data_IF_551375911284
#
_entry.id   IF_551375911284
#
_cell.length_a   1.000
_cell.length_b   1.000
_cell.length_c   1.000
_cell.angle_alpha   90.00
_cell.angle_beta   90.00
_cell.angle_gamma   90.00
#
_symmetry.space_group_name_H-M   'P 1'
#
loop_
_entity.id
_entity.type
_entity.pdbx_description
1 polymer ?
#
# COMPACT_ATOMS: atom_id res chain seq x y z
N UNK A 1 25.10 -6.88 6.19
CA UNK A 1 24.87 -5.86 5.49
C UNK A 1 25.08 -4.79 5.83
N UNK A 2 24.32 -4.39 6.97
CA UNK A 2 24.84 -3.06 7.68
C UNK A 2 26.31 -2.71 8.08
N UNK A 3 27.18 -3.35 8.23
CA UNK A 3 28.65 -3.42 9.15
C UNK A 3 29.26 -3.04 7.17
N UNK A 4 28.86 -3.26 6.12
CA UNK A 4 29.33 -2.62 4.78
C UNK A 4 28.40 -1.67 4.01
N UNK A 5 27.60 -1.25 4.17
CA UNK A 5 27.02 0.05 4.41
C UNK A 5 28.11 0.77 4.81
N UNK A 6 28.22 0.95 6.09
CA UNK A 6 28.77 1.95 6.38
C UNK A 6 30.41 2.09 6.30
N UNK A 7 30.80 0.88 5.70
CA UNK A 7 32.64 0.99 5.34
C UNK A 7 32.68 1.75 3.89
N UNK A 8 31.52 2.00 3.25
CA UNK A 8 31.44 2.69 1.67
C UNK A 8 30.93 3.86 1.81
N UNK A 9 30.46 4.63 2.68
CA UNK A 9 29.54 5.36 2.34
C UNK A 9 30.80 6.87 2.15
N UNK A 10 30.17 7.84 1.67
CA UNK A 10 31.30 8.80 1.40
C UNK A 10 31.51 9.80 2.29
N UNK A 11 30.72 9.80 3.26
CA UNK A 11 31.03 10.51 4.47
C UNK A 11 30.75 9.38 6.44
N UNK A 12 32.00 9.03 6.31
CA UNK A 12 32.48 8.76 7.61
C UNK A 12 31.88 8.93 8.99
N UNK A 13 31.52 8.68 9.70
CA UNK A 13 30.67 8.88 10.84
C UNK A 13 29.50 8.24 11.22
N UNK A 14 30.32 6.50 12.04
CA UNK A 14 29.40 6.07 12.50
C UNK A 14 28.45 5.97 13.75
N UNK A 15 27.09 6.65 13.42
CA UNK A 15 25.74 6.67 14.16
C UNK A 15 25.05 6.31 13.62
N UNK A 16 24.61 4.69 13.66
CA UNK A 16 23.60 4.28 13.35
C UNK A 16 22.77 3.53 14.16
N UNK A 17 22.07 3.79 14.77
CA UNK A 17 21.48 2.53 15.74
C UNK A 17 19.94 2.55 15.59
N UNK A 18 20.18 1.97 14.15
CA UNK A 18 18.80 1.25 12.94
C UNK A 18 18.55 0.12 13.11
N UNK A 19 17.40 0.30 13.72
CA UNK A 19 16.57 -1.44 13.79
C UNK A 19 16.61 -2.51 14.47
N UNK A 20 15.30 -2.86 15.35
CA UNK A 20 15.07 -3.90 15.49
C UNK A 20 14.54 -4.93 14.84
N UNK A 21 14.31 -4.92 13.50
CA UNK A 21 13.45 -5.76 12.93
C UNK A 21 13.79 -6.84 12.39
N UNK A 22 13.14 -8.26 13.25
CA UNK A 22 13.38 -9.22 12.73
C UNK A 22 13.19 -9.64 11.59
N UNK A 23 13.75 -9.81 10.64
CA UNK A 23 13.04 -10.03 8.61
C UNK A 23 13.07 -11.43 8.94
N UNK A 24 11.30 -11.86 8.96
CA UNK A 24 11.14 -13.14 8.48
C UNK A 24 11.48 -13.36 7.32
N UNK A 25 13.04 -13.95 6.94
CA UNK A 25 13.46 -13.91 5.70
C UNK A 25 12.26 -15.54 5.39
N UNK A 26 11.97 -15.36 3.79
CA UNK A 26 11.05 -16.37 3.01
C UNK A 26 12.63 -17.71 2.64
N UNK A 27 12.24 -19.12 2.58
CA UNK A 27 12.07 -19.69 2.39
C UNK A 27 13.30 -19.43 1.61
N UNK A 28 13.30 -19.01 0.40
CA UNK A 28 14.10 -18.26 -0.98
C UNK A 28 15.12 -17.27 -0.31
N UNK A 29 14.54 -16.62 0.56
CA UNK A 29 15.40 -15.65 0.81
C UNK A 29 16.79 -16.66 1.67
N UNK A 30 16.22 -17.21 2.36
CA UNK A 30 17.38 -18.08 3.35
C UNK A 30 18.46 -18.93 2.34
N UNK A 31 17.70 -19.19 1.26
CA UNK A 31 18.23 -20.23 0.09
C UNK A 31 19.50 -19.22 -0.51
N UNK A 32 18.74 -18.10 -1.09
CA UNK A 32 19.76 -17.15 -1.16
C UNK A 32 20.99 -16.23 -0.50
N UNK A 33 20.54 -16.39 0.40
CA UNK A 33 22.02 -16.34 1.89
C UNK A 33 23.07 -17.52 1.45
N UNK A 34 22.29 -18.29 1.48
CA UNK A 34 22.92 -19.27 1.81
C UNK A 34 24.37 -19.65 0.47
N UNK A 35 23.57 -18.80 -0.38
CA UNK A 35 24.52 -19.33 -2.17
C UNK A 35 25.69 -17.58 -1.75
N UNK A 36 25.08 -16.69 -1.52
CA UNK A 36 26.33 -15.39 -1.11
C UNK A 36 27.01 -16.15 -0.03
N UNK A 37 26.73 -17.03 0.66
CA UNK A 37 27.63 -17.13 1.92
C UNK A 37 29.23 -18.09 1.01
N UNK A 38 28.53 -19.15 0.10
CA UNK A 38 29.42 -19.92 -0.38
C UNK A 38 30.09 -19.32 -1.69
N UNK A 39 29.96 -18.45 -2.27
CA UNK A 39 30.04 -17.28 -3.63
C UNK A 39 31.52 -16.63 -3.32
N UNK A 40 31.05 -15.89 -1.63
CA UNK A 40 32.67 -14.83 -0.60
C UNK A 40 33.21 -15.75 -0.17
N UNK A 41 33.22 -17.06 -0.18
CA UNK A 41 34.27 -17.78 0.47
C UNK A 41 35.03 -18.56 -0.38
N UNK A 42 34.23 -18.62 -1.85
CA UNK A 42 34.39 -19.75 -2.94
C UNK A 42 34.53 -21.04 -2.42
N UNK A 43 34.26 -22.06 -3.53
CA UNK A 43 34.29 -23.38 -2.96
C UNK A 43 35.89 -24.12 -3.02
N UNK A 44 36.92 -23.23 -2.65
CA UNK A 44 38.10 -23.77 -2.67
C UNK A 44 38.45 -23.72 -1.13
N UNK A 45 37.92 -22.53 -0.32
CA UNK A 45 38.06 -22.52 1.01
C UNK A 45 38.31 -24.13 2.07
N UNK A 46 40.00 -24.96 1.62
CA UNK A 46 39.72 -26.23 2.84
C UNK A 46 39.21 -26.24 3.89
N UNK A 47 38.56 -27.20 4.03
CA UNK A 47 37.69 -27.26 5.39
C UNK A 47 39.02 -27.09 6.63
N UNK A 48 40.22 -26.75 6.57
CA UNK A 48 41.14 -27.17 7.57
C UNK A 48 42.71 -26.15 7.56
N UNK A 49 42.47 -25.09 6.21
CA UNK A 49 43.89 -24.37 6.54
C UNK A 49 43.45 -23.35 6.97
N UNK A 50 44.46 -23.36 8.62
CA UNK A 50 44.16 -22.55 9.30
C UNK A 50 44.10 -20.84 8.64
N UNK A 51 43.89 -19.82 9.05
CA UNK A 51 43.54 -18.41 9.09
C UNK A 51 44.70 -18.20 9.27
N UNK A 52 46.23 -17.99 8.60
CA UNK A 52 46.84 -17.28 9.23
C UNK A 52 46.43 -15.74 9.05
N UNK A 53 46.53 -14.41 10.00
CA UNK A 53 45.33 -13.87 9.43
C UNK A 53 46.52 -12.45 8.47
N UNK A 54 47.30 -12.61 8.29
CA UNK A 54 48.09 -11.85 7.17
C UNK A 54 47.42 -12.33 5.93
N UNK A 55 47.14 -13.83 5.84
CA UNK A 55 47.16 -14.03 3.62
C UNK A 55 45.36 -14.02 3.99
N UNK A 56 44.85 -13.80 4.99
CA UNK A 56 43.16 -13.25 5.24
C UNK A 56 43.18 -12.21 4.78
N UNK A 57 43.57 -11.28 5.47
CA UNK A 57 43.94 -9.62 4.95
C UNK A 57 44.38 -9.18 4.05
N UNK A 58 45.41 -9.91 3.17
CA UNK A 58 45.74 -9.79 1.88
C UNK A 58 44.90 -10.38 0.41
N UNK A 59 43.94 -11.37 0.99
CA UNK A 59 43.18 -12.03 0.15
C UNK A 59 41.46 -11.57 0.40
N UNK A 60 41.65 -11.19 1.43
CA UNK A 60 40.31 -10.10 1.69
C UNK A 60 40.35 -9.18 0.67
N UNK A 61 41.77 -8.14 1.01
CA UNK A 61 42.11 -7.00 0.22
C UNK A 61 41.61 -7.13 -1.56
N UNK A 62 42.28 -8.07 -2.26
CA UNK A 62 41.97 -8.08 -2.99
C UNK A 62 41.28 -8.93 -3.64
N UNK A 63 40.18 -9.59 -3.31
CA UNK A 63 39.21 -10.58 -3.65
C UNK A 63 38.08 -9.89 -3.15
N UNK A 64 38.28 -9.01 -2.19
CA UNK A 64 37.00 -8.12 -1.68
C UNK A 64 36.21 -7.14 -2.47
N UNK A 65 37.13 -6.17 -3.32
CA UNK A 65 36.00 -5.33 -4.34
C UNK A 65 34.84 -6.20 -4.82
N UNK A 66 35.70 -7.27 -5.59
CA UNK A 66 35.10 -7.54 -7.00
C UNK A 66 34.39 -8.99 -6.21
N UNK A 67 34.34 -9.61 -5.10
CA UNK A 67 33.55 -10.60 -3.99
C UNK A 67 32.47 -9.86 -3.89
N UNK A 68 32.64 -8.44 -3.09
CA UNK A 68 31.72 -7.71 -2.81
C UNK A 68 30.89 -7.15 -3.68
N UNK A 69 31.37 -6.63 -4.93
CA UNK A 69 30.47 -6.70 -5.77
C UNK A 69 29.52 -7.65 -6.20
N UNK A 70 30.34 -9.02 -6.66
CA UNK A 70 29.11 -9.76 -6.60
C UNK A 70 28.43 -10.73 -6.17
N UNK A 71 28.85 -10.53 -4.35
CA UNK A 71 28.22 -10.68 -3.22
C UNK A 71 26.68 -9.74 -3.24
N UNK A 72 27.28 -8.35 -3.33
CA UNK A 72 26.30 -7.34 -2.90
C UNK A 72 25.30 -7.42 -4.49
N UNK A 73 25.62 -8.39 -5.39
CA UNK A 73 24.51 -7.77 -6.80
C UNK A 73 23.52 -9.38 -6.30
N UNK A 74 24.31 -10.28 -5.94
CA UNK A 74 23.54 -11.64 -5.32
C UNK A 74 22.60 -11.37 -4.46
N UNK A 75 22.87 -10.69 -3.21
CA UNK A 75 21.78 -10.12 -2.67
C UNK A 75 21.17 -9.32 -3.10
N UNK A 76 21.07 -8.30 -3.82
CA UNK A 76 20.03 -7.43 -4.45
C UNK A 76 19.19 -8.10 -5.40
N UNK A 77 19.35 -9.34 -5.83
CA UNK A 77 18.76 -10.03 -7.22
C UNK A 77 17.96 -11.12 -5.86
N UNK A 78 18.43 -11.37 -4.51
CA UNK A 78 17.69 -12.24 -3.84
C UNK A 78 16.77 -11.46 -2.88
N UNK A 79 17.15 -10.13 -2.67
CA UNK A 79 16.09 -9.07 -2.18
C UNK A 79 14.75 -8.99 -3.15
N UNK A 80 15.74 -8.57 -4.27
CA UNK A 80 14.45 -8.51 -5.96
C UNK A 80 13.67 -9.34 -5.77
N UNK A 81 14.21 -11.38 -5.76
CA UNK A 81 13.58 -12.36 -5.74
C UNK A 81 12.33 -12.81 -4.67
N UNK A 82 13.07 -11.86 -3.01
CA UNK A 82 11.96 -12.04 -2.50
C UNK A 82 11.10 -11.23 -1.87
N UNK A 83 10.68 -10.40 -3.08
CA UNK A 83 9.79 -8.83 -3.34
C UNK A 83 8.49 -9.39 -3.00
N UNK A 84 7.92 -9.50 -1.78
CA UNK A 84 6.28 -10.02 -1.93
C UNK A 84 5.78 -9.14 -1.11
N UNK A 85 4.05 -9.16 -1.19
CA UNK A 85 2.73 -8.45 -0.70
C UNK A 85 3.20 -8.25 0.61
N UNK A 86 3.93 -9.03 1.20
CA UNK A 86 4.00 -9.46 2.47
C UNK A 86 5.14 -8.48 3.18
N UNK A 87 5.93 -7.87 2.56
CA UNK A 87 7.30 -7.52 2.78
C UNK A 87 7.84 -6.11 2.22
N UNK A 88 6.70 -5.70 1.41
CA UNK A 88 6.99 -5.32 -0.21
C UNK A 88 7.11 -3.65 0.86
N UNK A 89 6.52 -3.03 1.85
CA UNK A 89 6.80 -1.94 2.60
C UNK A 89 7.89 -1.84 3.23
N UNK A 90 8.53 -2.74 4.06
CA UNK A 90 9.85 -3.06 5.14
C UNK A 90 10.88 -3.02 4.03
N UNK A 91 10.60 -3.78 2.77
CA UNK A 91 11.58 -3.74 1.80
C UNK A 91 12.00 -2.45 1.11
N UNK A 92 10.93 -1.38 0.74
CA UNK A 92 10.99 0.03 0.80
C UNK A 92 11.86 0.54 1.01
N UNK A 93 11.89 0.41 2.99
CA UNK A 93 12.25 1.28 4.31
C UNK A 93 13.83 0.83 3.71
N UNK A 94 14.10 -0.02 3.66
CA UNK A 94 15.48 -0.79 3.92
C UNK A 94 16.27 -0.38 2.72
N UNK A 95 15.60 -0.51 1.06
CA UNK A 95 16.36 0.36 -0.12
C UNK A 95 16.04 1.18 -0.10
N UNK A 96 15.23 2.31 0.48
CA UNK A 96 15.75 3.75 0.70
C UNK A 96 16.85 4.41 1.45
N UNK A 97 16.74 3.52 2.48
CA UNK A 97 17.96 3.92 3.80
C UNK A 97 19.17 3.43 3.56
N UNK A 98 19.28 2.70 2.19
CA UNK A 98 20.36 1.60 1.87
C UNK A 98 20.97 2.23 0.96
N UNK A 99 20.21 3.19 -0.15
CA UNK A 99 20.43 4.04 -1.51
C UNK A 99 20.14 3.29 -3.10
N UNK A 100 19.48 2.00 -2.61
CA UNK A 100 19.74 1.22 -3.46
C UNK A 100 18.44 1.43 -4.79
N UNK A 101 18.73 2.16 -5.91
CA UNK A 101 17.65 2.52 -6.37
C UNK A 101 16.73 1.33 -7.05
N UNK A 102 17.05 0.58 -7.79
CA UNK A 102 16.54 -0.56 -8.34
C UNK A 102 15.51 -1.57 -7.49
N UNK A 103 16.15 -1.66 -6.30
CA UNK A 103 15.25 -2.22 -5.33
C UNK A 103 14.19 -1.66 -4.55
N UNK A 104 14.66 -0.18 -4.51
CA UNK A 104 13.40 0.79 -4.17
C UNK A 104 12.23 1.04 -5.56
N UNK A 105 12.93 0.97 -6.48
CA UNK A 105 11.78 1.32 -7.86
C UNK A 105 10.63 0.33 -7.88
N UNK A 106 11.51 -1.44 -7.78
CA UNK A 106 11.02 -2.38 -7.77
C UNK A 106 9.77 -2.36 -6.28
N UNK A 107 10.02 -2.39 -5.16
CA UNK A 107 9.44 -2.43 -4.46
C UNK A 107 8.28 -1.42 -3.85
N UNK A 108 8.28 0.03 -4.63
CA UNK A 108 7.56 0.59 -4.65
C UNK A 108 6.44 0.51 -5.48
N UNK A 109 7.14 -0.04 -6.66
CA UNK A 109 5.78 -0.61 -7.99
C UNK A 109 5.01 -1.57 -7.33
N UNK A 110 5.41 -2.64 -6.09
CA UNK A 110 4.44 -3.54 -5.30
C UNK A 110 3.71 -2.68 -4.02
N UNK A 111 4.37 -1.98 -4.06
CA UNK A 111 3.74 -0.94 -2.80
C UNK A 111 2.58 0.01 -3.23
N UNK A 112 3.11 0.24 -4.41
CA UNK A 112 1.50 0.76 -5.04
C UNK A 112 0.43 0.07 -5.68
N UNK A 113 0.93 -1.13 -5.79
CA UNK A 113 -0.18 -2.22 -5.86
C UNK A 113 -0.63 -2.62 -4.63
N UNK A 114 -0.32 -2.56 -3.72
CA UNK A 114 -0.85 -3.54 -2.37
C UNK A 114 -1.54 -2.42 -1.64
N UNK A 115 -1.38 -0.96 -1.99
CA UNK A 115 -2.00 -0.09 -0.41
C UNK A 115 -3.76 -0.41 -0.28
N UNK A 116 -4.19 -0.36 -1.28
CA UNK A 116 -5.37 -0.80 -1.04
C UNK A 116 -5.79 -1.88 -0.30
N UNK A 117 -5.27 -3.02 -0.39
CA UNK A 117 -5.06 -3.82 0.49
C UNK A 117 -5.10 -3.76 1.59
N UNK A 118 -4.05 -3.06 1.94
CA UNK A 118 -3.74 -2.53 3.72
C UNK A 118 -4.94 -1.74 4.07
N UNK A 119 -5.80 -0.58 3.08
CA UNK A 119 -6.33 -0.13 3.62
C UNK A 119 -7.59 -0.83 4.36
N UNK A 120 -7.41 -1.73 3.51
CA UNK A 120 -9.13 -2.87 3.79
C UNK A 120 -8.75 -3.50 5.24
N UNK A 121 -7.28 -4.02 5.05
CA UNK A 121 -7.26 -5.10 5.91
C UNK A 121 -7.21 -4.07 7.43
N UNK A 122 -6.37 -2.64 7.20
CA UNK A 122 -6.34 -1.69 8.63
C UNK A 122 -8.22 -1.63 8.42
N UNK A 123 -9.13 -0.79 8.19
CA UNK A 123 -10.33 -0.94 8.06
C UNK A 123 -10.94 -2.05 8.76
N UNK A 124 -10.55 -3.11 8.56
CA UNK A 124 -11.02 -4.67 9.36
C UNK A 124 -10.70 -4.62 10.70
N UNK A 125 -9.54 -4.31 10.96
CA UNK A 125 -9.00 -4.32 12.24
C UNK A 125 -9.57 -3.53 12.95
N UNK A 126 -9.52 -2.24 12.66
CA UNK A 126 -10.50 -1.57 13.51
C UNK A 126 -12.03 -1.65 13.91
N UNK A 127 -12.67 -2.29 12.94
CA UNK A 127 -13.82 -2.38 13.27
C UNK A 127 -13.82 -4.10 13.95
N UNK A 128 -13.52 -4.44 13.85
CA UNK A 128 -12.87 -5.91 15.07
C UNK A 128 -12.52 -5.27 16.24
N UNK A 129 -11.89 -4.17 16.38
CA UNK A 129 -11.45 -3.80 17.60
C UNK A 129 -12.75 -3.06 18.49
N UNK A 130 -13.00 -2.39 17.79
CA UNK A 130 -14.99 -1.23 18.28
C UNK A 130 -15.50 -2.71 18.46
N UNK A 131 -16.12 -3.59 18.11
CA UNK A 131 -16.71 -4.97 18.27
C UNK A 131 -16.28 -5.68 19.75
N UNK A 132 -15.01 -5.73 19.80
CA UNK A 132 -14.73 -6.26 20.82
C UNK A 132 -14.92 -5.37 22.26
N UNK A 133 -14.55 -3.99 21.98
CA UNK A 133 -14.91 -3.20 23.37
C UNK A 133 -16.20 -2.87 23.98
N UNK A 134 -17.04 -3.00 22.91
CA UNK A 134 -18.72 -3.29 23.17
C UNK A 134 -18.91 -4.67 23.72
N UNK A 135 -18.33 -5.80 23.96
CA UNK A 135 -18.42 -6.95 24.33
C UNK A 135 -18.26 -7.16 25.64
N UNK A 136 -16.70 -6.53 26.11
CA UNK A 136 -16.35 -6.62 27.40
C UNK A 136 -17.25 -5.63 28.00
N UNK A 137 -17.84 -4.36 27.92
CA UNK A 137 -18.47 -3.34 28.63
C UNK A 137 -19.98 -3.80 28.85
N UNK A 138 -20.35 -5.17 28.47
CA UNK A 138 -22.19 -6.12 29.41
C UNK A 138 -21.40 -6.82 30.28
N UNK A 139 -20.38 -6.99 30.37
CA UNK A 139 -19.86 -8.31 31.53
C UNK A 139 -19.30 -7.68 32.81
N UNK A 140 -20.75 -6.51 33.30
CA UNK A 140 -20.72 -5.84 34.90
C UNK A 140 -21.82 -7.12 35.45
N UNK A 141 -20.55 -8.20 35.97
CA UNK A 141 -21.30 -9.36 36.80
C UNK A 141 -22.86 -9.38 37.64
N UNK A 142 -23.98 -9.40 36.73
CA UNK A 142 -25.32 -9.27 37.76
C UNK A 142 -24.73 -10.60 38.56
N UNK A 143 -25.03 -10.11 39.93
CA UNK A 143 -24.62 -10.97 41.12
C UNK A 143 -25.12 -12.49 40.87
N UNK A 144 -24.56 -13.38 41.14
CA UNK A 144 -24.51 -14.46 40.84
C UNK A 144 -26.22 -15.03 41.40
N UNK A 145 -27.60 -15.80 40.76
CA UNK A 145 -28.33 -16.56 41.24
C UNK A 145 -27.87 -17.88 41.61
N UNK A 146 -28.05 -18.38 42.69
CA UNK A 146 -28.18 -19.85 43.82
C UNK A 146 -28.31 -20.69 42.34
N UNK A 147 -27.43 -21.93 42.46
CA UNK A 147 -26.93 -22.36 41.19
C UNK A 147 -28.35 -23.65 41.19
N UNK A 148 -28.76 -23.81 40.00
CA UNK A 148 -29.84 -25.32 39.77
C UNK A 148 -28.83 -26.05 38.66
N UNK A 149 -28.56 -27.17 38.81
CA UNK A 149 -28.01 -28.09 37.89
C UNK A 149 -28.59 -28.55 36.89
N UNK A 150 -27.98 -28.13 35.45
CA UNK A 150 -28.74 -28.35 34.23
C UNK A 150 -27.67 -28.70 33.13
N UNK A 151 -27.93 -29.48 32.26
CA UNK A 151 -26.64 -30.55 31.83
C UNK A 151 -26.30 -29.70 30.91
N UNK A 152 -25.03 -30.08 30.50
CA UNK A 152 -23.74 -29.44 29.71
C UNK A 152 -24.29 -29.21 27.62
N UNK A 153 -24.37 -28.26 27.24
CA UNK A 153 -24.97 -27.92 25.68
C UNK A 153 -23.29 -28.39 25.09
N UNK A 154 -23.61 -29.30 23.52
CA UNK A 154 -22.98 -30.36 22.69
C UNK A 154 -21.87 -29.17 21.88
N UNK A 155 -20.99 -29.59 21.91
CA UNK A 155 -20.17 -27.90 20.46
C UNK A 155 -20.57 -28.15 19.48
N UNK A 156 -21.56 -27.79 18.65
CA UNK A 156 -21.63 -27.31 17.25
C UNK A 156 -20.45 -26.73 16.45
N UNK A 157 -19.67 -27.67 15.84
CA UNK A 157 -18.75 -27.35 14.92
C UNK A 157 -18.93 -26.39 13.66
N UNK A 158 -19.03 -25.33 13.94
CA UNK A 158 -19.57 -24.55 12.36
C UNK A 158 -18.37 -24.31 11.42
N UNK A 159 -18.19 -24.31 10.53
CA UNK A 159 -17.03 -25.12 9.09
C UNK A 159 -17.36 -23.71 8.92
N UNK A 160 -16.85 -22.56 9.17
CA UNK A 160 -16.77 -21.11 8.33
C UNK A 160 -15.71 -21.48 7.53
N UNK A 161 -16.13 -21.09 5.74
CA UNK A 161 -15.54 -20.89 4.88
C UNK A 161 -14.05 -20.35 4.53
N UNK A 162 -12.65 -21.82 4.26
CA UNK A 162 -11.41 -21.77 4.36
C UNK A 162 -11.15 -20.78 3.15
N UNK A 163 -12.31 -20.22 2.03
CA UNK A 163 -11.53 -20.02 0.71
C UNK A 163 -11.34 -18.22 0.83
N UNK A 164 -11.39 -17.60 1.61
CA UNK A 164 -11.70 -16.01 1.84
C UNK A 164 -9.89 -16.00 2.57
N UNK A 165 -9.37 -16.90 3.04
CA UNK A 165 -8.25 -17.01 4.08
C UNK A 165 -6.98 -16.85 3.47
N UNK A 166 -6.92 -17.04 2.23
CA UNK A 166 -5.47 -16.61 1.45
C UNK A 166 -5.62 -15.13 1.08
N UNK A 167 -6.36 -14.39 1.63
CA UNK A 167 -6.02 -12.90 1.75
C UNK A 167 -4.64 -12.31 2.17
N UNK A 168 -3.83 -12.73 1.01
CA UNK A 168 -2.70 -12.42 1.37
C UNK A 168 -1.95 -11.70 2.13
N UNK A 169 -1.33 -12.32 3.36
CA UNK A 169 -0.86 -11.38 4.39
C UNK A 169 -0.18 -10.17 4.18
N UNK A 170 -0.43 -9.02 3.55
CA UNK A 170 0.12 -7.54 3.18
C UNK A 170 0.44 -7.48 4.43
N UNK A 171 1.85 -6.58 4.28
CA UNK A 171 2.79 -6.01 4.94
C UNK A 171 2.19 -4.86 6.05
N UNK A 172 1.27 -5.13 6.66
CA UNK A 172 0.72 -3.90 7.49
C UNK A 172 1.09 -3.17 8.41
N UNK A 173 1.93 -3.90 9.28
CA UNK A 173 2.62 -3.54 10.17
C UNK A 173 4.46 -2.89 9.46
N UNK A 174 4.75 -3.55 8.85
CA UNK A 174 5.76 -2.39 7.67
C UNK A 174 5.02 -1.14 7.04
N UNK A 175 3.90 -1.41 6.64
CA UNK A 175 3.10 -0.04 6.29
C UNK A 175 3.18 0.63 7.38
N UNK A 176 2.60 0.69 8.56
CA UNK A 176 2.59 1.66 9.63
C UNK A 176 3.74 1.72 10.17
N UNK A 177 4.96 1.19 9.95
CA UNK A 177 6.45 1.64 10.47
C UNK A 177 7.00 2.50 9.32
N UNK A 178 6.84 2.86 8.06
CA UNK A 178 6.99 3.92 6.93
C UNK A 178 7.49 5.11 7.63
N UNK A 179 8.89 5.31 7.33
CA UNK A 179 9.06 6.91 7.79
C UNK A 179 8.06 8.11 6.84
N UNK A 180 7.70 8.90 6.93
CA UNK A 180 6.97 9.62 7.08
C UNK A 180 7.33 10.52 5.46
N UNK A 181 8.31 10.55 4.86
CA UNK A 181 8.75 11.08 3.39
C UNK A 181 8.81 9.91 2.35
N UNK A 182 8.72 8.93 3.18
CA UNK A 182 8.50 7.59 1.82
C UNK A 182 6.86 6.95 1.54
N UNK A 183 6.16 7.58 2.75
CA UNK A 183 4.58 7.85 2.47
C UNK A 183 4.50 8.96 1.82
N UNK A 184 4.63 10.20 1.68
CA UNK A 184 4.51 10.85 1.43
C UNK A 184 4.67 10.26 -0.51
N UNK A 185 5.63 10.27 -0.32
CA UNK A 185 5.94 9.88 -2.00
C UNK A 185 5.33 8.90 -2.69
N UNK A 186 5.02 7.78 -2.03
CA UNK A 186 3.82 6.45 -2.20
C UNK A 186 2.75 6.64 -2.12
N UNK A 187 2.14 7.79 -1.63
CA UNK A 187 0.81 8.20 -1.51
C UNK A 187 0.87 9.50 -2.94
N UNK A 188 1.39 10.38 -2.64
CA UNK A 188 1.64 11.53 -4.14
C UNK A 188 1.78 10.81 -5.40
N UNK A 189 2.31 9.41 -5.52
CA UNK A 189 2.90 9.15 -6.85
C UNK A 189 1.30 8.65 -8.11
N UNK A 190 1.21 9.22 -9.04
CA UNK A 190 0.33 8.60 -10.15
C UNK A 190 0.35 7.20 -10.46
N UNK A 191 0.95 6.62 -10.15
CA UNK A 191 0.80 5.03 -10.44
C UNK A 191 -0.16 4.02 -9.04
N UNK A 192 -0.20 4.80 -7.99
CA UNK A 192 -0.65 4.69 -6.89
C UNK A 192 -2.61 3.90 -7.49
N UNK A 193 -2.70 2.43 -7.27
CA UNK A 193 -3.53 1.71 -7.92
C UNK A 193 -4.83 1.67 -6.54
N UNK A 194 -5.55 2.61 -6.20
CA UNK A 194 -6.76 3.09 -5.71
C UNK A 194 -7.85 3.18 -6.55
N UNK A 195 -8.99 3.14 -6.15
CA UNK A 195 -10.29 2.81 -6.75
C UNK A 195 -11.47 4.62 -6.53
N UNK A 196 -10.52 4.83 -5.16
CA UNK A 196 -10.83 6.68 -4.75
C UNK A 196 -9.94 7.37 -3.76
N UNK A 197 -9.74 8.53 -3.88
CA UNK A 197 -9.21 9.29 -2.67
C UNK A 197 -9.76 9.22 -1.65
N UNK A 198 -10.64 8.45 -1.32
CA UNK A 198 -11.07 8.04 -0.26
C UNK A 198 -10.17 7.15 0.49
N UNK A 199 -9.29 5.84 -0.42
CA UNK A 199 -8.89 4.78 -0.08
C UNK A 199 -7.39 5.54 0.09
N UNK A 200 -7.08 6.79 -0.06
CA UNK A 200 -6.13 7.34 0.05
C UNK A 200 -6.23 7.89 1.57
N UNK A 201 -6.94 8.46 1.39
CA UNK A 201 -7.41 9.44 3.30
C UNK A 201 -7.09 7.79 4.60
N UNK A 202 -7.92 7.00 4.28
CA UNK A 202 -8.04 5.85 4.80
C UNK A 202 -6.70 5.17 5.14
N UNK A 203 -5.83 5.62 4.52
CA UNK A 203 -4.14 5.40 4.28
C UNK A 203 -3.70 6.06 5.40
N UNK A 204 -3.42 6.88 4.71
CA UNK A 204 -3.34 7.94 6.03
C UNK A 204 -3.12 8.17 7.58
N UNK A 205 -5.07 7.72 7.35
CA UNK A 205 -5.72 7.49 8.70
C UNK A 205 -5.15 6.19 9.30
N UNK A 206 -4.72 4.92 8.77
CA UNK A 206 -4.40 3.56 9.25
C UNK A 206 -2.54 3.50 9.25
N UNK A 207 -2.14 4.51 9.24
CA UNK A 207 -0.52 5.58 9.36
C UNK A 207 -0.29 6.15 10.42
N UNK A 208 -0.99 6.75 11.02
CA UNK A 208 -1.52 8.15 11.38
C UNK A 208 -2.34 7.46 12.83
N UNK A 209 -2.59 6.34 12.97
CA UNK A 209 -3.00 5.65 14.13
C UNK A 209 -2.81 5.86 15.34
N UNK A 210 -1.53 5.50 15.61
CA UNK A 210 -0.71 6.16 16.81
C UNK A 210 -0.48 7.52 17.13
N UNK A 211 -1.15 7.94 18.31
CA UNK A 211 -0.88 9.20 18.38
C UNK A 211 0.02 9.99 18.38
N UNK A 212 1.62 9.65 18.21
CA UNK A 212 2.17 10.11 18.45
C UNK A 212 2.37 11.20 17.23
N UNK A 213 1.43 10.59 15.55
CA UNK A 213 1.44 11.15 14.17
C UNK A 213 0.07 12.15 14.31
N UNK A 214 -0.59 12.64 15.18
CA UNK A 214 -1.42 13.42 15.11
C UNK A 214 -1.10 14.55 14.49
N UNK A 215 -0.26 15.14 14.38
CA UNK A 215 -0.16 16.36 14.35
C UNK A 215 0.38 16.55 12.74
N UNK A 216 1.67 15.49 12.48
CA UNK A 216 1.38 15.88 11.18
C UNK A 216 0.40 14.86 10.46
N UNK A 217 -0.67 14.34 10.22
CA UNK A 217 -1.70 14.48 9.96
C UNK A 217 -2.37 15.15 8.90
N UNK A 218 -2.49 15.94 9.16
CA UNK A 218 -3.46 17.57 8.46
C UNK A 218 -2.37 17.77 7.38
N UNK A 219 -1.16 17.46 7.41
CA UNK A 219 -0.02 18.37 6.53
C UNK A 219 0.09 16.77 5.17
N UNK A 220 0.11 15.63 5.75
CA UNK A 220 -0.35 14.63 4.88
C UNK A 220 -1.59 14.29 3.71
N UNK A 221 -2.66 14.99 4.46
CA UNK A 221 -3.93 15.07 4.02
C UNK A 221 -3.92 16.01 2.67
N UNK A 222 -3.29 17.15 3.28
CA UNK A 222 -2.79 18.45 2.38
C UNK A 222 -2.30 18.11 0.75
N UNK A 223 -1.31 17.25 1.54
CA UNK A 223 -0.28 16.87 0.53
C UNK A 223 -0.97 15.56 -0.16
N UNK A 224 -1.23 14.38 -0.12
CA UNK A 224 -1.30 13.35 -0.76
C UNK A 224 -2.68 13.33 -0.90
N UNK A 225 -3.83 13.77 -0.39
CA UNK A 225 -5.01 13.11 -0.67
C UNK A 225 -5.63 14.65 -2.26
N UNK A 226 -6.04 13.99 -3.00
CA UNK A 226 -6.94 15.27 -3.98
C UNK A 226 -8.21 15.11 -3.88
N UNK A 227 -8.40 15.76 -2.47
CA UNK A 227 -10.11 16.31 -2.43
C UNK A 227 -10.47 16.91 -3.56
N UNK A 228 -9.92 17.81 -4.22
CA UNK A 228 -10.75 18.28 -5.65
C UNK A 228 -11.12 17.43 -6.73
N UNK A 229 -10.46 15.91 -6.43
CA UNK A 229 -11.26 14.90 -6.89
C UNK A 229 -12.15 13.79 -6.39
N UNK A 230 -12.96 14.38 -5.10
CA UNK A 230 -13.72 13.52 -4.57
C UNK A 230 -14.82 13.76 -4.98
N UNK A 231 -15.85 13.22 -4.89
CA UNK A 231 -17.66 13.46 -5.15
C UNK A 231 -17.83 13.88 -3.70
N UNK A 232 -19.17 14.95 -3.89
CA UNK A 232 -19.63 15.55 -2.40
C UNK A 232 -20.14 14.37 -1.75
N UNK A 233 -20.88 13.26 -2.01
CA UNK A 233 -21.03 12.13 -1.31
C UNK A 233 -19.58 11.21 -0.45
N UNK A 234 -18.38 11.17 -0.89
CA UNK A 234 -17.19 11.08 -0.33
C UNK A 234 -16.71 12.58 0.52
N UNK A 235 -17.09 13.40 -0.18
CA UNK A 235 -16.91 14.69 1.26
C UNK A 235 -17.02 14.54 2.61
N UNK A 236 -18.68 14.15 2.16
CA UNK A 236 -19.57 14.22 3.33
C UNK A 236 -19.32 12.92 4.15
N UNK A 237 -19.10 11.42 3.74
CA UNK A 237 -18.67 10.57 4.42
C UNK A 237 -16.92 11.09 5.19
N UNK A 238 -16.62 11.71 4.39
CA UNK A 238 -14.83 12.05 4.97
C UNK A 238 -15.46 12.82 6.47
N UNK A 239 -16.39 14.24 6.23
CA UNK A 239 -16.45 15.17 7.45
C UNK A 239 -17.46 13.87 8.84
N UNK A 240 -17.62 13.11 8.68
CA UNK A 240 -18.02 12.04 9.33
C UNK A 240 -17.40 11.61 10.02
N UNK A 241 -15.73 10.80 9.21
CA UNK A 241 -14.50 10.57 10.02
C UNK A 241 -14.35 11.00 11.38
N UNK A 242 -14.05 10.28 13.10
CA UNK A 242 -13.83 10.61 14.02
C UNK A 242 -12.80 11.23 13.86
N UNK A 243 -11.37 10.69 13.03
CA UNK A 243 -10.17 11.35 12.84
C UNK A 243 -10.30 12.83 12.20
N UNK A 244 -11.14 13.19 11.49
CA UNK A 244 -11.58 14.76 11.26
C UNK A 244 -12.26 15.55 12.12
N UNK A 245 -13.29 15.13 12.67
CA UNK A 245 -13.91 15.31 13.88
C UNK A 245 -13.21 15.77 14.94
N UNK A 246 -12.22 14.74 14.96
CA UNK A 246 -11.14 14.83 15.96
C UNK A 246 -10.22 16.33 15.91
N UNK A 247 -10.23 16.59 15.03
CA UNK A 247 -9.10 17.69 14.54
C UNK A 247 -8.95 18.43 13.31
N UNK A 248 -9.77 20.39 14.35
CA UNK A 248 -9.81 21.06 13.40
C UNK A 248 -8.84 21.80 12.10
N UNK A 249 -8.23 21.47 12.44
CA UNK A 249 -7.14 21.54 11.10
C UNK A 249 -7.83 20.37 9.69
N UNK A 250 -7.80 19.56 9.99
CA UNK A 250 -8.44 18.32 9.18
C UNK A 250 -10.48 18.69 8.69
N UNK A 251 -11.01 19.27 9.51
CA UNK A 251 -12.26 20.08 9.31
C UNK A 251 -12.09 21.08 8.39
N UNK A 252 -11.18 22.18 8.80
CA UNK A 252 -11.01 23.29 7.99
C UNK A 252 -10.38 22.71 6.72
N UNK A 253 -9.45 21.93 6.10
CA UNK A 253 -9.42 21.21 5.05
C UNK A 253 -10.57 20.58 4.14
N UNK A 254 -11.02 20.10 4.52
CA UNK A 254 -12.48 19.06 4.22
C UNK A 254 -13.99 20.60 3.45
N UNK A 255 -13.88 21.10 4.84
CA UNK A 255 -14.58 22.31 4.49
C UNK A 255 -14.40 23.33 3.27
N UNK A 256 -12.94 23.80 3.22
CA UNK A 256 -12.43 24.59 1.79
C UNK A 256 -12.49 23.31 0.77
N UNK A 257 -12.23 22.40 0.81
CA UNK A 257 -12.61 21.11 -0.40
C UNK A 257 -14.00 21.22 -0.84
N UNK A 258 -15.35 21.17 0.42
CA UNK A 258 -16.30 20.89 0.08
C UNK A 258 -16.64 22.59 -0.79
N UNK A 259 -16.68 23.21 -0.34
CA UNK A 259 -16.82 25.28 -0.70
C UNK A 259 -16.15 24.76 -2.16
N UNK A 260 -15.02 24.80 -2.18
CA UNK A 260 -14.81 24.44 -4.21
C UNK A 260 -15.48 23.79 -4.52
N UNK A 261 -15.73 22.63 -4.31
CA UNK A 261 -16.98 21.93 -4.74
C UNK A 261 -18.04 22.47 -5.34
N UNK A 262 -18.18 23.01 -4.32
CA UNK A 262 -20.04 23.84 -4.47
C UNK A 262 -19.78 25.12 -5.31
N UNK A 263 -18.54 26.06 -5.45
CA UNK A 263 -18.30 26.90 -6.19
C UNK A 263 -18.24 26.24 -7.99
N UNK A 264 -17.72 25.24 -8.12
CA UNK A 264 -17.77 24.31 -8.99
C UNK A 264 -15.95 24.53 -9.88
N UNK A 265 -15.06 25.25 -9.17
CA UNK A 265 -13.81 25.34 -8.72
C UNK A 265 -13.17 24.08 -9.09
N UNK A 266 -13.83 23.34 -9.73
CA UNK A 266 -12.91 21.77 -9.67
C UNK A 266 -11.98 21.70 -10.41
N UNK A 267 -10.37 21.58 -9.97
CA UNK A 267 -8.87 21.02 -11.16
C UNK A 267 -8.67 22.32 -11.32
N UNK A 268 -9.29 23.78 -10.50
CA UNK A 268 -8.44 24.96 -10.94
C UNK A 268 -7.08 25.29 -10.38
N UNK A 269 -6.56 24.63 -8.91
CA UNK A 269 -5.79 25.13 -8.27
C UNK A 269 -5.21 23.61 -7.65
N UNK A 270 -5.02 22.50 -7.75
CA UNK A 270 -4.69 21.05 -7.74
C UNK A 270 -4.38 20.23 -8.39
N UNK A 271 -3.52 19.30 -8.42
CA UNK A 271 -3.32 17.83 -8.91
C UNK A 271 -4.53 17.30 -9.43
N UNK A 272 -4.99 16.83 -10.92
CA UNK A 272 -5.77 16.56 -11.52
C UNK A 272 -6.34 15.10 -10.84
N UNK A 273 -7.83 14.81 -10.84
CA UNK A 273 -7.86 12.83 -10.17
C UNK A 273 -6.51 12.15 -10.73
N UNK A 274 -6.33 11.36 -10.46
CA UNK A 274 -4.95 9.78 -10.71
C UNK A 274 -5.89 9.83 -11.62
N UNK A 275 -5.17 8.55 -12.60
CA UNK A 275 -5.28 8.07 -13.72
C UNK A 275 -6.21 6.30 -13.28
N UNK A 276 -5.53 6.16 -12.59
CA UNK A 276 -6.72 5.23 -11.77
C UNK A 276 -7.47 4.95 -11.21
N UNK A 277 -7.98 6.08 -10.51
CA UNK A 277 -9.71 6.97 -9.88
C UNK A 277 -10.42 7.16 -11.07
N UNK A 278 -9.81 7.76 -12.49
CA UNK A 278 -10.27 7.67 -13.34
C UNK A 278 -10.98 6.46 -13.90
N UNK A 279 -10.03 5.70 -14.48
CA UNK A 279 -9.96 4.52 -15.08
C UNK A 279 -11.34 3.70 -13.97
N UNK A 280 -10.89 3.53 -12.86
CA UNK A 280 -12.14 2.80 -12.20
C UNK A 280 -13.60 3.59 -12.13
N UNK A 281 -13.92 4.96 -12.71
CA UNK A 281 -15.09 5.80 -12.52
C UNK A 281 -15.29 5.48 -14.00
N UNK A 282 -14.87 5.27 -14.77
CA UNK A 282 -15.13 4.61 -16.30
C UNK A 282 -16.03 3.08 -16.15
N UNK A 283 -14.86 2.55 -15.51
CA UNK A 283 -15.27 1.18 -15.84
C UNK A 283 -16.69 1.38 -14.87
N UNK A 284 -16.92 1.67 -13.80
CA UNK A 284 -18.19 1.97 -13.34
C UNK A 284 -19.09 2.33 -13.45
N UNK A 285 -19.03 3.36 -14.63
CA UNK A 285 -20.46 4.31 -15.72
C UNK A 285 -20.80 2.98 -17.11
N UNK A 286 -19.56 2.30 -17.16
CA UNK A 286 -19.91 0.99 -18.26
C UNK A 286 -20.77 0.14 -17.75
N UNK A 287 -20.35 -0.65 -16.58
CA UNK A 287 -21.01 -1.72 -15.57
C UNK A 287 -22.40 -0.90 -15.61
N UNK A 288 -23.11 -0.05 -15.07
CA UNK A 288 -24.42 1.22 -14.90
C UNK A 288 -25.04 1.29 -16.16
N UNK A 289 -24.47 1.25 -17.27
CA UNK A 289 -24.88 1.88 -18.67
C UNK A 289 -25.65 0.13 -19.14
N UNK A 290 -24.42 -0.78 -18.73
CA UNK A 290 -24.92 -2.15 -19.09
C UNK A 290 -26.23 -2.68 -18.45
N UNK A 291 -26.78 -1.99 -17.38
CA UNK A 291 -27.82 -3.09 -16.64
C UNK A 291 -29.06 -2.72 -17.22
N UNK A 292 -28.93 -1.10 -17.69
CA UNK A 292 -30.34 -0.67 -18.26
C UNK A 292 -31.14 -1.96 -19.95
N UNK A 293 -30.35 -2.61 -20.31
CA UNK A 293 -30.13 -3.39 -21.92
C UNK A 293 -30.91 -4.70 -21.91
N UNK A 294 -31.09 -5.13 -20.82
CA UNK A 294 -32.00 -6.66 -20.87
C UNK A 294 -33.42 -6.47 -20.47
N UNK A 295 -34.34 -5.65 -20.85
CA UNK A 295 -36.11 -5.54 -20.68
C UNK A 295 -36.19 -5.55 -22.05
N UNK A 296 -35.75 -6.22 -23.14
CA UNK A 296 -36.69 -6.12 -24.46
C UNK A 296 -36.36 -7.30 -25.22
N UNK A 297 -37.17 -8.77 -25.08
CA UNK A 297 -37.82 -9.48 -26.05
C UNK A 297 -37.86 -10.53 -25.15
N UNK A 298 -39.25 -10.45 -24.84
CA UNK A 298 -39.77 -11.98 -24.79
C UNK A 298 -41.08 -11.24 -25.03
N UNK A 299 -41.86 -11.29 -26.33
CA UNK A 299 -42.94 -10.85 -26.59
C UNK A 299 -42.95 -10.86 -28.31
N UNK A 300 -42.89 -11.75 -28.90
CA UNK A 300 -43.71 -12.47 -30.21
C UNK A 300 -44.62 -10.76 -30.96
N UNK A 301 -43.98 -10.28 -31.88
CA UNK A 301 -44.82 -10.01 -33.37
C UNK A 301 -44.43 -10.17 -34.56
N UNK A 302 -44.50 -11.46 -35.10
CA UNK A 302 -43.94 -11.42 -36.87
C UNK A 302 -44.55 -10.06 -37.37
N UNK A 303 -44.12 -9.53 -38.73
CA UNK A 303 -44.42 -8.27 -39.05
C UNK A 303 -43.61 -7.59 -40.19
N UNK A 304 -43.29 -8.13 -40.94
CA UNK A 304 -43.06 -7.27 -42.30
C UNK A 304 -41.93 -5.65 -42.28
N UNK A 305 -40.80 -6.15 -42.59
CA UNK A 305 -40.14 -4.79 -43.98
C UNK A 305 -40.50 -3.43 -43.89
N UNK A 306 -38.85 -3.12 -43.14
CA UNK A 306 -38.53 -1.75 -43.84
C UNK A 306 -36.72 -1.79 -44.10
N UNK A 307 -36.11 -1.27 -45.07
CA UNK A 307 -34.91 -1.49 -45.59
C UNK A 307 -33.89 -0.66 -44.47
N UNK A 308 -32.25 -0.57 -44.26
CA UNK A 308 -31.76 0.24 -44.09
C UNK A 308 -31.34 1.34 -44.53
N UNK A 309 -31.02 2.42 -43.92
CA UNK A 309 -31.18 3.99 -43.89
C UNK A 309 -29.30 4.00 -43.46
N UNK A 310 -28.18 3.92 -44.44
CA UNK A 310 -26.97 4.33 -43.88
C UNK A 310 -26.83 5.83 -44.14
N UNK A 311 -26.07 6.37 -42.73
CA UNK A 311 -25.58 7.31 -43.32
C UNK A 311 -25.13 8.67 -41.80
N UNK A 312 -24.09 9.12 -41.63
CA UNK A 312 -23.96 10.41 -41.45
C UNK A 312 -23.79 10.49 -39.74
N UNK A 313 -22.56 9.25 -39.16
CA UNK A 313 -22.11 10.37 -37.76
C UNK A 313 -20.33 10.12 -37.59
N UNK A 314 -19.70 10.62 -39.16
CA UNK A 314 -18.51 10.92 -39.10
C UNK A 314 -18.15 12.00 -39.26
N UNK A 315 -18.29 13.12 -38.51
CA UNK A 315 -17.42 14.55 -38.64
C UNK A 315 -18.13 15.50 -37.40
N UNK A 316 -17.39 15.15 -36.35
CA UNK A 316 -16.79 16.29 -35.23
C UNK A 316 -15.87 15.76 -34.08
N UNK A 317 -14.64 15.87 -34.24
CA UNK A 317 -14.28 15.66 -33.01
C UNK A 317 -12.37 15.80 -33.15
N UNK A 318 -11.97 17.21 -33.97
CA UNK A 318 -10.91 17.18 -34.47
C UNK A 318 -10.82 18.65 -33.79
N UNK A 319 -10.36 19.44 -32.61
CA UNK A 319 -10.01 20.84 -32.16
C UNK A 319 -9.13 20.50 -31.00
N UNK A 320 -7.59 19.84 -31.40
CA UNK A 320 -6.87 20.15 -30.63
C UNK A 320 -6.45 21.24 -30.23
N UNK A 321 -6.48 21.91 -29.04
CA UNK A 321 -6.21 23.36 -28.27
C UNK A 321 -4.55 23.25 -27.94
N UNK A 322 -3.84 23.56 -28.65
CA UNK A 322 -2.63 24.27 -28.40
C UNK A 322 -2.44 25.08 -27.27
N UNK A 323 -1.94 24.86 -26.26
CA UNK A 323 -2.05 25.66 -24.88
C UNK A 323 -0.50 25.93 -24.76
N UNK A 324 -0.32 27.61 -25.41
CA UNK A 324 0.62 28.20 -25.22
C UNK A 324 1.49 28.37 -23.69
N UNK A 325 2.41 28.31 -23.13
CA UNK A 325 3.13 28.55 -22.09
C UNK A 325 3.19 30.20 -21.57
N UNK A 326 2.36 30.63 -20.65
CA UNK A 326 2.59 31.68 -20.22
C UNK A 326 3.96 31.41 -19.04
N UNK A 327 5.08 32.88 -19.48
CA UNK A 327 5.89 32.78 -18.02
C UNK A 327 5.46 33.16 -16.82
#
# INVERSE_FOLDING_TARGET
>A
MLLLAQLCGPQGGITATCCSHELTTSPTGAAALALVASAVLGPSAPAAAALNPHNFITALATSTTTNVLAARHLCLAALGASLAPSNCFTLLAVADAAGVAPLRDAAERVCLACVPAVTAAAAAQQQQAASQEGAQAMDVDPAPPPALDLPAPVPNSTSAPAAAAAASEVDVAGFRALPQPLLERLLSADGLQVASEMDVFQAVEAWAAPAARADVRGALVRSCVRLSAMSVRELEALDQSPAVLASMELTRIVAQAYVMCIMGVRGLSGPGPRPSVLAAQAAAAEAAGSSGGSRRNSGDIAGVGAAPVAGMQQLLGGLRAVALPVF
#
